data_IF_511425895113
#
_entry.id   IF_511425895113
#
_cell.length_a   1.000
_cell.length_b   1.000
_cell.length_c   1.000
_cell.angle_alpha   90.00
_cell.angle_beta   90.00
_cell.angle_gamma   90.00
#
_symmetry.space_group_name_H-M   'P 1'
#
loop_
_entity.id
_entity.type
_entity.pdbx_description
1 polymer ?
#
# COMPACT_ATOMS: atom_id res chain seq x y z
N UNK A 1 -14.11 -23.75 -2.07
CA UNK A 1 -13.43 -23.39 -1.53
C UNK A 1 -12.24 -23.55 -2.75
N UNK A 2 -11.92 -21.82 -3.05
CA UNK A 2 -10.80 -21.65 -4.40
C UNK A 2 -9.52 -22.01 -3.68
N UNK A 3 -8.50 -22.40 -4.13
CA UNK A 3 -7.44 -22.95 -3.72
C UNK A 3 -6.73 -20.96 -3.84
N UNK A 4 -5.89 -20.41 -2.87
CA UNK A 4 -5.02 -19.28 -3.83
C UNK A 4 -4.07 -19.60 -4.41
N UNK A 5 -4.16 -19.05 -6.27
CA UNK A 5 -2.78 -19.67 -7.00
C UNK A 5 -2.02 -19.52 -6.08
N UNK A 6 -0.85 -20.55 -6.26
CA UNK A 6 0.66 -20.91 -5.92
C UNK A 6 1.16 -19.88 -6.65
N UNK A 7 1.24 -18.76 -6.67
CA UNK A 7 2.25 -17.66 -7.03
C UNK A 7 3.43 -17.92 -6.63
N UNK A 8 4.51 -18.16 -7.41
CA UNK A 8 5.80 -18.17 -7.02
C UNK A 8 6.17 -16.99 -6.53
N UNK A 9 5.83 -16.23 -6.32
CA UNK A 9 6.47 -14.91 -5.80
C UNK A 9 6.77 -15.12 -4.72
N UNK A 10 8.45 -15.13 -3.98
CA UNK A 10 8.93 -14.94 -2.75
C UNK A 10 8.02 -13.92 -1.69
N UNK A 11 7.61 -14.35 -0.87
CA UNK A 11 6.62 -14.10 0.21
C UNK A 11 7.72 -12.34 0.79
N UNK A 12 8.50 -12.16 0.22
CA UNK A 12 9.60 -11.02 0.27
C UNK A 12 9.14 -9.90 -0.58
N UNK A 13 8.94 -10.28 -1.71
CA UNK A 13 8.13 -9.29 -2.67
C UNK A 13 6.66 -8.80 -2.58
N UNK A 14 5.88 -9.79 -1.93
CA UNK A 14 4.96 -9.13 -1.25
C UNK A 14 4.74 -8.29 -0.29
N UNK A 15 5.70 -8.55 0.67
CA UNK A 15 5.79 -7.34 2.14
C UNK A 15 6.07 -6.07 0.67
N UNK A 16 7.12 -6.29 0.42
CA UNK A 16 7.87 -4.67 -0.47
C UNK A 16 7.02 -4.09 -1.46
N UNK A 17 5.83 -4.96 -1.76
CA UNK A 17 4.60 -4.55 -2.41
C UNK A 17 3.41 -3.24 -1.56
N UNK A 18 3.67 -4.24 -0.48
CA UNK A 18 2.53 -3.78 0.46
C UNK A 18 2.99 -2.73 1.12
N UNK A 19 4.21 -2.70 1.96
CA UNK A 19 5.32 -1.77 2.62
C UNK A 19 5.34 -0.16 1.77
N UNK A 20 5.13 -0.57 0.07
CA UNK A 20 5.70 1.07 -0.70
C UNK A 20 4.38 1.22 -1.24
N UNK A 21 3.68 0.48 -1.50
CA UNK A 21 1.79 1.01 -1.56
C UNK A 21 1.37 2.25 -0.36
N UNK A 22 1.53 1.42 1.13
CA UNK A 22 1.47 2.43 2.11
C UNK A 22 2.21 3.48 2.61
N UNK A 23 3.07 3.05 1.99
CA UNK A 23 4.30 4.51 2.04
C UNK A 23 3.81 5.52 1.13
N UNK A 24 3.16 5.45 0.16
CA UNK A 24 2.94 6.40 -0.73
C UNK A 24 1.73 6.73 -0.36
N UNK A 25 0.86 5.85 -0.17
CA UNK A 25 -0.51 6.47 0.82
C UNK A 25 -0.56 7.46 2.12
N UNK A 26 1.19 7.51 2.66
CA UNK A 26 1.27 8.21 4.00
C UNK A 26 1.58 8.92 3.91
N UNK A 27 2.01 9.73 2.48
CA UNK A 27 2.84 11.10 2.39
C UNK A 27 2.24 12.09 1.68
N UNK A 28 1.85 13.02 2.55
CA UNK A 28 1.63 14.06 2.10
C UNK A 28 1.90 15.01 1.14
N UNK A 29 3.10 15.44 1.63
CA UNK A 29 3.79 16.07 0.61
C UNK A 29 4.12 15.23 -1.23
N UNK A 30 4.58 13.89 -0.80
CA UNK A 30 4.19 13.45 -2.00
C UNK A 30 2.90 13.11 -3.01
N UNK A 31 1.65 12.96 -2.27
CA UNK A 31 0.42 13.26 -2.92
C UNK A 31 0.27 14.57 -3.81
N UNK A 32 0.88 15.83 -3.31
CA UNK A 32 1.37 16.96 -3.73
C UNK A 32 2.25 17.38 -4.99
N UNK A 33 3.05 16.85 -4.57
CA UNK A 33 4.21 17.27 -5.59
C UNK A 33 4.73 15.81 -6.74
N UNK A 34 3.62 14.85 -6.44
CA UNK A 34 4.05 13.55 -7.52
C UNK A 34 2.84 13.31 -7.93
N UNK A 35 2.05 13.01 -7.35
CA UNK A 35 0.25 12.54 -7.92
C UNK A 35 -0.45 13.42 -8.18
N UNK A 36 -0.41 14.63 -7.88
CA UNK A 36 -1.13 15.69 -7.88
C UNK A 36 -0.77 16.76 -9.36
N UNK A 37 1.00 17.20 -9.04
CA UNK A 37 1.96 17.45 -9.85
C UNK A 37 1.81 16.37 -11.16
N UNK A 38 1.32 15.07 -11.65
CA UNK A 38 0.77 14.25 -12.64
C UNK A 38 3.06 13.69 -12.72
N UNK A 39 3.57 13.38 -12.06
CA UNK A 39 5.10 13.17 -12.03
C UNK A 39 5.17 11.80 -12.63
N UNK A 40 5.57 10.91 -13.80
CA UNK A 40 5.64 10.14 -13.95
C UNK A 40 6.54 9.07 -13.20
N UNK A 41 6.05 7.79 -13.42
CA UNK A 41 7.21 6.78 -12.83
C UNK A 41 6.64 6.22 -11.25
N UNK A 42 5.99 6.78 -11.04
CA UNK A 42 5.17 6.24 -9.79
C UNK A 42 3.91 5.68 -9.24
N UNK A 43 3.21 5.68 -10.62
CA UNK A 43 1.58 5.76 -10.73
C UNK A 43 0.93 7.16 -10.10
N UNK A 44 -0.74 6.45 -10.02
CA UNK A 44 -1.59 7.66 -9.54
C UNK A 44 -1.75 6.60 -8.27
N UNK A 45 -2.91 7.22 -7.18
CA UNK A 45 -3.38 6.77 -6.15
C UNK A 45 -3.86 5.71 -5.99
N UNK A 46 -4.85 4.93 -7.54
CA UNK A 46 -5.27 3.66 -8.07
C UNK A 46 -4.32 2.59 -8.26
N UNK A 47 -3.16 3.06 -8.99
CA UNK A 47 -2.10 2.19 -9.02
C UNK A 47 -1.30 1.52 -7.91
N UNK A 48 -1.47 2.85 -6.47
CA UNK A 48 -1.04 2.40 -5.48
C UNK A 48 -1.88 1.54 -4.58
N UNK A 49 -2.88 1.44 -4.45
CA UNK A 49 -4.02 0.98 -4.50
C UNK A 49 -4.05 -0.59 -4.08
N UNK A 50 -4.25 -0.82 -5.51
CA UNK A 50 -4.00 -1.78 -6.66
C UNK A 50 -2.85 -2.64 -6.44
N UNK A 51 -1.46 -2.04 -6.16
CA UNK A 51 -0.33 -3.03 -5.54
C UNK A 51 -0.56 -3.20 -3.91
N UNK A 52 -1.51 -2.58 -3.40
CA UNK A 52 -1.69 -3.04 -1.83
C UNK A 52 -2.39 -4.03 -1.88
N UNK A 53 -2.94 -4.59 -3.02
CA UNK A 53 -4.35 -5.79 -2.57
C UNK A 53 -4.25 -6.18 -3.81
N UNK A 54 -3.75 -6.64 -5.33
CA UNK A 54 -3.77 -7.41 -5.95
C UNK A 54 -3.49 -8.90 -6.18
N UNK A 55 -2.22 -8.18 -5.53
CA UNK A 55 -0.78 -9.79 -5.81
C UNK A 55 -1.55 -10.45 -4.35
N UNK A 56 -1.47 -9.85 -2.95
CA UNK A 56 -2.01 -10.15 -1.81
C UNK A 56 -3.48 -10.77 -1.56
N UNK A 57 -4.42 -10.20 -2.17
CA UNK A 57 -5.74 -10.20 -1.71
C UNK A 57 -6.02 -9.51 -0.52
N UNK A 58 -5.79 -8.35 -0.29
CA UNK A 58 -6.05 -8.03 1.26
C UNK A 58 -7.42 -7.32 0.95
N UNK A 59 -7.58 -7.07 0.08
CA UNK A 59 -9.10 -7.29 -0.87
C UNK A 59 -10.47 -7.85 -0.07
N UNK A 60 -9.99 -9.14 0.04
CA UNK A 60 -10.57 -10.52 0.00
C UNK A 60 -11.09 -10.91 1.14
N UNK A 61 -9.29 -10.68 2.30
CA UNK A 61 -8.64 -11.33 3.10
C UNK A 61 -8.43 -10.75 3.92
N UNK A 62 -8.75 -10.87 5.28
CA UNK A 62 -7.83 -9.93 6.76
C UNK A 62 -6.11 -10.36 6.18
N UNK A 63 -5.30 -9.14 6.62
CA UNK A 63 -3.73 -9.31 6.48
C UNK A 63 -3.79 -10.65 7.70
N UNK A 64 -4.25 -10.80 8.97
CA UNK A 64 -4.24 -12.39 9.88
C UNK A 64 -4.14 -13.33 8.91
N UNK A 65 -4.19 -13.32 8.01
CA UNK A 65 -4.12 -15.21 7.22
C UNK A 65 -3.00 -14.88 6.66
N UNK A 66 -2.02 -14.04 6.69
CA UNK A 66 -0.52 -13.55 6.19
C UNK A 66 0.63 -13.65 7.10
N UNK A 67 0.04 -13.94 8.19
CA UNK A 67 0.89 -13.92 9.40
C UNK A 67 1.84 -15.09 9.67
N UNK A 68 3.56 -14.72 9.58
CA UNK A 68 4.36 -15.61 9.62
C UNK A 68 4.61 -15.96 7.81
N UNK A 69 3.91 -15.46 7.44
CA UNK A 69 4.05 -15.04 5.54
C UNK A 69 4.36 -13.86 5.15
N UNK A 70 3.81 -12.60 5.30
CA UNK A 70 3.55 -11.58 4.72
C UNK A 70 3.98 -10.52 5.63
N UNK A 71 3.25 -10.99 6.89
CA UNK A 71 3.12 -10.10 8.15
C UNK A 71 4.42 -10.81 9.42
N UNK A 72 4.63 -10.43 10.21
CA UNK A 72 5.56 -10.53 11.46
C UNK A 72 5.17 -11.50 12.09
N UNK A 73 3.78 -10.35 12.82
CA UNK A 73 3.10 -11.04 13.88
C UNK A 73 1.50 -10.21 13.55
N UNK A 74 0.61 -10.33 14.48
CA UNK A 74 -0.94 -9.99 14.27
C UNK A 74 -0.91 -8.50 14.58
N UNK A 75 0.36 -7.85 15.03
CA UNK A 75 0.04 -6.17 15.04
C UNK A 75 0.51 -5.47 13.89
N UNK A 76 1.59 -6.10 12.88
CA UNK A 76 1.56 -5.43 11.48
C UNK A 76 0.02 -6.08 10.93
N UNK A 77 -0.59 -6.94 10.82
CA UNK A 77 -1.95 -7.35 10.64
C UNK A 77 -2.70 -6.28 10.92
N UNK A 78 -2.67 -6.06 12.02
CA UNK A 78 -4.26 -5.36 11.94
C UNK A 78 -3.61 -3.76 11.73
N UNK A 79 -2.85 -3.29 11.97
CA UNK A 79 -2.31 -2.07 11.19
C UNK A 79 -2.97 -1.95 9.83
N UNK A 80 -2.49 -2.86 8.91
CA UNK A 80 -3.08 -2.91 7.79
C UNK A 80 -4.22 -3.35 7.09
N UNK A 81 -4.71 -4.03 7.64
CA UNK A 81 -6.08 -3.85 7.53
C UNK A 81 -6.89 -3.11 7.88
N UNK A 82 -6.35 -2.11 8.69
CA UNK A 82 -6.85 -1.25 9.41
C UNK A 82 -6.97 0.30 8.12
N UNK A 83 -5.12 0.23 7.55
CA UNK A 83 -5.12 0.71 6.08
C UNK A 83 -5.74 0.64 4.85
N UNK A 84 -5.79 -0.68 4.80
CA UNK A 84 -6.49 -1.58 3.58
C UNK A 84 -8.18 -1.02 3.76
N UNK A 85 -8.60 -1.33 4.94
CA UNK A 85 -10.23 -0.78 4.69
C UNK A 85 -10.70 0.35 4.50
N UNK A 86 -9.65 1.26 4.96
CA UNK A 86 -9.88 2.77 4.81
C UNK A 86 -9.97 3.48 3.48
N UNK A 87 -8.65 2.98 3.00
CA UNK A 87 -8.35 3.43 1.35
C UNK A 87 -9.34 2.62 0.48
N UNK A 88 -9.73 1.20 0.95
CA UNK A 88 -10.77 0.61 -0.54
C UNK A 88 -11.86 1.36 -0.30
N UNK A 89 -12.35 1.96 1.43
CA UNK A 89 -13.71 2.79 1.13
C UNK A 89 -13.93 3.93 0.60
N UNK A 90 -12.27 4.48 0.48
CA UNK A 90 -12.50 6.13 -0.39
C UNK A 90 -12.15 5.57 -1.73
N UNK A 91 -11.98 4.69 -2.03
CA UNK A 91 -11.87 4.40 -3.75
C UNK A 91 -13.08 3.73 -4.38
N UNK A 92 -14.18 3.41 -3.34
CA UNK A 92 -15.44 2.59 -3.50
C UNK A 92 -16.04 3.78 -3.35
N UNK A 93 -15.94 4.67 -2.38
CA UNK A 93 -16.96 6.45 -2.99
C UNK A 93 -16.26 7.45 -3.86
N UNK A 94 -15.36 6.70 -4.74
CA UNK A 94 -15.06 8.18 -5.32
C UNK A 94 -15.06 7.11 -6.91
N UNK A 95 -14.40 6.10 -7.01
CA UNK A 95 -14.31 5.77 -8.21
C UNK A 95 -13.10 5.33 -8.67
N UNK A 96 -12.35 4.48 -9.22
CA UNK A 96 -10.81 4.47 -10.00
C UNK A 96 -10.88 5.07 -11.05
N UNK A 97 -11.57 5.46 -11.63
CA UNK A 97 -11.29 6.76 -12.52
C UNK A 97 -11.20 8.18 -12.61
N UNK A 98 -11.70 8.37 -11.42
CA UNK A 98 -12.21 9.70 -10.63
C UNK A 98 -10.21 10.29 -10.55
N UNK A 99 -10.05 11.78 -10.45
CA UNK A 99 -8.81 12.35 -10.47
C UNK A 99 -7.97 12.04 -9.25
N UNK A 100 -6.99 12.35 -9.23
CA UNK A 100 -6.53 12.73 -7.69
C UNK A 100 -7.19 12.76 -7.04
N UNK A 101 -7.17 14.23 -7.41
CA UNK A 101 -7.55 15.44 -6.71
C UNK A 101 -8.86 15.01 -5.61
N UNK A 102 -10.23 14.28 -6.16
CA UNK A 102 -10.97 13.84 -5.56
C UNK A 102 -10.52 12.91 -4.60
N UNK A 103 -9.60 12.21 -4.60
CA UNK A 103 -9.26 11.30 -3.53
C UNK A 103 -8.57 12.36 -1.98
N UNK A 104 -8.19 13.16 -2.23
CA UNK A 104 -7.81 13.91 -1.60
C UNK A 104 -8.08 14.89 -1.03
N UNK A 105 -9.12 15.61 -1.64
CA UNK A 105 -10.58 16.19 -0.73
C UNK A 105 -11.44 15.38 -0.61
N UNK A 106 -11.34 13.79 -0.25
CA UNK A 106 -12.66 13.22 0.84
C UNK A 106 -12.08 13.81 1.97
N UNK A 107 -13.26 13.48 2.80
CA UNK A 107 -13.22 13.60 3.90
C UNK A 107 -12.42 12.70 4.91
N UNK A 108 -12.36 11.30 4.30
CA UNK A 108 -11.93 10.35 5.05
C UNK A 108 -10.59 10.44 4.95
N UNK A 109 -10.17 11.03 3.86
CA UNK A 109 -8.60 11.12 3.66
C UNK A 109 -7.61 10.75 4.35
N UNK A 110 -7.89 12.08 5.25
CA UNK A 110 -6.53 12.68 6.40
C UNK A 110 -6.64 10.88 7.27
N UNK A 111 -7.53 10.60 7.78
CA UNK A 111 -7.49 9.04 8.24
C UNK A 111 -6.72 7.43 7.74
N UNK A 112 -7.48 7.93 6.56
CA UNK A 112 -6.12 6.94 5.26
C UNK A 112 -5.31 7.01 5.27
N UNK A 113 -4.31 8.30 5.48
CA UNK A 113 -3.07 8.50 5.44
C UNK A 113 -2.27 8.13 6.71
N UNK A 114 -2.86 8.88 7.90
CA UNK A 114 -2.37 8.12 9.09
C UNK A 114 -2.48 6.82 9.21
N UNK A 115 -3.78 5.95 9.23
CA UNK A 115 -3.42 4.55 9.10
C UNK A 115 -2.93 4.08 8.05
N UNK A 116 -2.40 4.64 6.62
CA UNK A 116 -1.22 3.65 5.98
C UNK A 116 0.52 4.54 6.58
N UNK A 117 0.43 5.35 7.56
CA UNK A 117 1.42 5.72 8.05
C UNK A 117 1.82 5.02 8.76
N UNK A 118 1.38 4.56 9.86
CA UNK A 118 0.91 3.74 11.30
C UNK A 118 1.72 2.37 10.82
N UNK A 119 1.04 2.06 9.22
CA UNK A 119 1.44 0.43 9.37
C UNK A 119 2.70 0.62 8.67
N UNK A 120 2.54 1.27 7.59
CA UNK A 120 4.19 1.65 6.84
C UNK A 120 5.59 1.70 7.75
N UNK A 121 5.40 2.70 8.64
CA UNK A 121 6.19 2.63 10.29
C UNK A 121 6.53 1.51 10.39
N UNK A 122 5.71 0.65 11.06
CA UNK A 122 5.92 -0.52 11.68
C UNK A 122 6.53 -1.91 10.92
N UNK A 123 5.73 -1.56 9.04
CA UNK A 123 6.72 -2.36 8.36
C UNK A 123 8.12 -2.02 8.24
N UNK A 124 8.66 -1.00 8.09
CA UNK A 124 9.89 -0.40 7.85
C UNK A 124 10.29 -0.46 8.99
N UNK A 125 10.72 -0.49 9.85
CA UNK A 125 10.97 -0.28 11.23
C UNK A 125 11.81 -1.53 11.38
N UNK A 126 10.58 -2.69 11.31
CA UNK A 126 11.06 -4.32 11.57
C UNK A 126 11.76 -4.41 10.45
N UNK A 127 11.99 -4.14 9.33
CA UNK A 127 12.60 -4.40 8.01
C UNK A 127 13.98 -3.51 8.38
N UNK A 128 14.31 -2.83 9.15
CA UNK A 128 15.68 -2.38 9.67
C UNK A 128 15.23 -1.12 8.03
N UNK A 129 14.36 -0.26 7.74
CA UNK A 129 14.28 0.53 7.03
C UNK A 129 13.78 1.85 7.79
N UNK A 130 14.48 2.83 6.74
CA UNK A 130 14.25 4.43 7.56
C UNK A 130 12.64 4.53 7.12
N UNK A 131 11.64 4.72 7.89
CA UNK A 131 10.01 5.20 6.85
C UNK A 131 10.22 6.44 6.58
N UNK A 132 11.48 7.13 6.87
CA UNK A 132 11.36 9.04 6.54
C UNK A 132 11.98 8.72 5.08
N UNK A 133 12.72 7.68 4.52
CA UNK A 133 13.38 7.87 3.35
C UNK A 133 12.20 8.02 2.54
N UNK A 134 12.06 8.80 1.33
CA UNK A 134 11.27 9.29 -0.12
C UNK A 134 10.99 7.68 -0.23
N UNK A 135 9.42 7.54 -0.88
CA UNK A 135 8.82 6.36 -1.70
C UNK A 135 9.69 6.07 -2.68
N UNK A 136 10.10 4.91 -3.36
CA UNK A 136 10.72 4.20 -4.36
C UNK A 136 9.85 4.47 -5.78
N UNK A 137 10.91 4.56 -6.86
CA UNK A 137 9.57 4.75 -7.98
C UNK A 137 9.27 3.21 -8.49
N UNK A 138 8.43 3.13 -9.25
CA UNK A 138 7.72 1.68 -9.47
C UNK A 138 9.28 0.64 -10.58
N UNK A 139 9.93 1.14 -11.25
CA UNK A 139 11.02 0.99 -12.02
C UNK A 139 12.21 0.48 -10.76
N UNK A 140 12.38 1.54 -9.93
CA UNK A 140 12.88 0.79 -8.83
C UNK A 140 12.58 -0.27 -8.03
N UNK A 141 11.19 -0.50 -7.96
CA UNK A 141 10.84 -1.21 -7.02
C UNK A 141 10.17 -2.79 -7.88
N UNK A 142 10.05 -2.82 -9.22
CA UNK A 142 10.14 -3.62 -10.25
C UNK A 142 11.56 -4.51 -10.59
N UNK A 143 12.95 -3.62 -10.16
CA UNK A 143 14.04 -4.16 -10.28
C UNK A 143 14.48 -4.79 -8.85
N UNK A 144 14.14 -4.43 -7.76
CA UNK A 144 13.89 -5.49 -6.60
C UNK A 144 13.03 -5.99 -6.50
N UNK A 145 12.29 -6.55 -7.18
CA UNK A 145 11.22 -7.52 -7.02
C UNK A 145 11.41 -8.62 -8.22
N UNK A 146 12.52 -8.35 -8.91
CA UNK A 146 12.72 -9.37 -10.19
C UNK A 146 13.48 -10.95 -10.34
N UNK A 147 14.03 -10.48 -8.82
CA UNK A 147 14.99 -11.68 -8.68
C UNK A 147 14.90 -12.78 -7.61
#
# INVERSE_FOLDING_TARGET
>A
MGGMPLNDMPWWRWRSNVRSALHMLSDPVFHETTWLAGREGYGDVTDAVYRLVEDTWLDNWSAEKYVGAIFRDSGEAALVDVAVLRVLRILHQVGPDAPVSAYLEHQGWPEAVRAAREAHVRLALADGEDPDTPPRSLDVLRIMTRS
#
